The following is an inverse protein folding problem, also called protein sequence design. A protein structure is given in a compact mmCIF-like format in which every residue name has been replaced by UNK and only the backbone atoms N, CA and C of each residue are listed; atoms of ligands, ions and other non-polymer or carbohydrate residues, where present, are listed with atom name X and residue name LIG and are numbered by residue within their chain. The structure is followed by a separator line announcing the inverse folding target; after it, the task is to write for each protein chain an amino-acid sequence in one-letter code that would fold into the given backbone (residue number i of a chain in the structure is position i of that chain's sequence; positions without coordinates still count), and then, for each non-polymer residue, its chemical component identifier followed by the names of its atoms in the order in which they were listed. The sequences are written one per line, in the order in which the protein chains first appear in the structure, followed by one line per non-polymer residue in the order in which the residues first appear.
data_IF_945144923912
#
_entry.id   IF_945144923912
#
_cell.length_a   1.000
_cell.length_b   1.000
_cell.length_c   1.000
_cell.angle_alpha   90.00
_cell.angle_beta   90.00
_cell.angle_gamma   90.00
#
_symmetry.space_group_name_H-M   'P 1'
#
loop_
_entity.id
_entity.type
_entity.pdbx_description
1 polymer ?
#
# COMPACT_ATOMS: atom_id res chain seq x y z
N UNK A 1 17.70 -30.82 4.37
CA UNK A 1 16.00 -30.03 4.93
C UNK A 1 16.09 -28.86 3.53
N UNK A 2 16.03 -28.20 2.54
CA UNK A 2 15.54 -27.15 1.91
C UNK A 2 14.56 -26.13 2.54
N UNK A 3 15.22 -25.25 2.75
CA UNK A 3 14.57 -24.01 3.24
C UNK A 3 13.46 -23.36 2.00
N UNK A 4 12.58 -23.14 1.99
CA UNK A 4 11.56 -22.82 0.81
C UNK A 4 11.75 -21.17 0.84
N UNK A 5 12.71 -20.75 0.23
CA UNK A 5 12.88 -19.32 0.01
C UNK A 5 11.43 -18.58 -1.17
N UNK A 6 10.62 -17.80 -0.18
CA UNK A 6 9.74 -17.02 -0.80
C UNK A 6 9.82 -15.79 -1.67
N UNK A 7 9.70 -15.96 -2.77
CA UNK A 7 10.66 -15.33 -3.76
C UNK A 7 8.84 -14.57 -4.34
N UNK A 8 9.10 -12.92 -3.67
CA UNK A 8 7.93 -12.01 -4.28
C UNK A 8 8.33 -11.51 -5.64
N UNK A 9 7.71 -12.69 -6.88
CA UNK A 9 7.24 -12.04 -8.31
C UNK A 9 6.47 -11.21 -8.42
N UNK A 10 6.86 -9.93 -8.71
CA UNK A 10 5.86 -9.21 -9.06
C UNK A 10 5.23 -9.21 -10.95
N UNK A 11 3.96 -9.35 -10.90
CA UNK A 11 3.70 -10.01 -12.09
C UNK A 11 3.53 -8.87 -12.95
N UNK A 12 4.24 -8.88 -14.32
CA UNK A 12 4.37 -8.13 -15.39
C UNK A 12 2.41 -7.73 -16.37
N UNK A 13 2.05 -6.74 -16.54
CA UNK A 13 0.89 -6.52 -17.36
C UNK A 13 0.99 -7.09 -18.40
N UNK A 14 -0.60 -7.16 -19.05
CA UNK A 14 -1.15 -7.81 -19.97
C UNK A 14 -1.59 -7.01 -20.86
N UNK A 15 -1.35 -7.19 -21.84
CA UNK A 15 -1.73 -6.37 -23.34
C UNK A 15 -3.49 -6.02 -23.38
N UNK A 16 -4.02 -5.32 -24.07
CA UNK A 16 -5.31 -4.92 -24.31
C UNK A 16 -5.76 -5.68 -25.58
N UNK A 17 -6.87 -6.32 -25.51
CA UNK A 17 -7.63 -7.23 -26.54
C UNK A 17 -7.71 -6.04 -27.73
N UNK A 18 -7.87 -6.23 -29.31
CA UNK A 18 -8.44 -5.26 -30.24
C UNK A 18 -10.15 -5.79 -29.91
N UNK A 19 -10.33 -5.00 -30.85
CA UNK A 19 -11.92 -4.73 -30.77
C UNK A 19 -12.14 -4.98 -32.51
N UNK A 20 -13.10 -5.68 -32.69
CA UNK A 20 -13.36 -6.20 -34.51
C UNK A 20 -14.62 -5.88 -34.72
N UNK A 21 -14.39 -4.41 -35.71
CA UNK A 21 -16.24 -3.82 -36.16
C UNK A 21 -16.45 -5.14 -36.73
N UNK A 22 -17.76 -5.23 -37.21
CA UNK A 22 -18.72 -6.05 -37.94
C UNK A 22 -20.11 -4.90 -38.62
N UNK A 23 -19.77 -4.44 -39.54
CA UNK A 23 -20.69 -3.90 -40.65
C UNK A 23 -21.62 -4.38 -40.70
N UNK A 24 -23.04 -3.63 -41.20
CA UNK A 24 -24.41 -3.77 -40.88
C UNK A 24 -24.93 -2.40 -42.20
N UNK A 25 -25.26 -2.99 -43.28
CA UNK A 25 -25.66 -1.54 -44.27
C UNK A 25 -27.49 -1.28 -43.97
N UNK A 26 -28.13 0.00 -44.06
CA UNK A 26 -28.93 0.74 -44.93
C UNK A 26 -30.19 -0.08 -44.34
N UNK A 27 -31.62 1.26 -43.88
CA UNK A 27 -32.47 2.13 -44.81
C UNK A 27 -33.25 2.75 -44.49
N UNK A 28 -33.43 3.73 -45.44
CA UNK A 28 -34.29 5.07 -44.80
C UNK A 28 -35.72 4.63 -45.08
N UNK A 29 -36.62 5.44 -44.60
CA UNK A 29 -36.82 6.69 -44.24
C UNK A 29 -38.17 6.95 -43.69
N UNK A 30 -38.62 8.21 -43.36
CA UNK A 30 -39.09 8.83 -42.36
C UNK A 30 -40.33 9.02 -41.71
N UNK A 31 -40.92 9.42 -40.35
CA UNK A 31 -42.22 10.45 -40.08
C UNK A 31 -41.96 10.65 -38.16
N UNK A 32 -42.80 12.29 -38.15
CA UNK A 32 -43.09 12.71 -37.35
C UNK A 32 -43.28 12.42 -36.10
N UNK A 33 -42.25 13.49 -35.30
CA UNK A 33 -42.90 14.76 -33.97
C UNK A 33 -43.87 13.66 -33.04
N UNK A 34 -43.73 13.65 -31.94
CA UNK A 34 -44.81 13.90 -31.23
C UNK A 34 -43.79 14.07 -29.58
N UNK A 35 -44.10 15.48 -28.94
CA UNK A 35 -43.19 16.12 -27.81
C UNK A 35 -43.86 15.10 -26.92
N UNK A 36 -43.52 13.86 -25.79
CA UNK A 36 -43.75 13.62 -24.79
C UNK A 36 -42.93 13.98 -23.17
N UNK A 37 -43.19 15.09 -22.63
CA UNK A 37 -42.68 15.41 -21.27
C UNK A 37 -42.19 14.25 -20.70
N UNK A 38 -41.22 13.57 -20.76
CA UNK A 38 -41.01 12.72 -19.70
C UNK A 38 -40.64 13.28 -18.19
N UNK A 39 -41.45 13.06 -17.11
CA UNK A 39 -41.33 13.72 -15.69
C UNK A 39 -40.21 12.89 -15.22
N UNK A 40 -39.22 13.88 -15.19
CA UNK A 40 -38.12 13.19 -14.71
C UNK A 40 -37.96 12.42 -13.14
N UNK A 41 -37.74 11.06 -13.70
CA UNK A 41 -37.73 10.68 -12.24
C UNK A 41 -36.54 11.07 -11.45
N UNK A 42 -36.31 11.87 -10.26
CA UNK A 42 -35.74 12.19 -9.45
C UNK A 42 -34.53 11.31 -9.35
N UNK A 43 -33.49 11.09 -9.43
CA UNK A 43 -32.25 10.04 -9.26
C UNK A 43 -31.81 10.55 -7.65
N UNK A 44 -32.42 9.58 -7.06
CA UNK A 44 -32.16 9.60 -5.52
C UNK A 44 -30.92 9.82 -5.64
N UNK A 45 -30.60 10.92 -5.19
CA UNK A 45 -29.22 11.26 -4.53
C UNK A 45 -28.71 10.28 -3.38
N UNK A 46 -28.22 9.00 -4.10
CA UNK A 46 -27.37 8.16 -2.99
C UNK A 46 -26.19 8.71 -2.26
N UNK A 47 -26.31 9.39 -1.21
CA UNK A 47 -25.23 9.43 -0.26
C UNK A 47 -24.16 9.02 -0.54
N UNK A 48 -23.08 9.42 -1.12
CA UNK A 48 -22.00 8.89 -1.85
C UNK A 48 -21.21 7.89 -0.33
N UNK A 49 -21.02 6.73 -0.23
CA UNK A 49 -20.35 5.99 0.88
C UNK A 49 -19.18 6.53 1.15
N UNK A 50 -18.94 7.07 1.96
CA UNK A 50 -16.94 7.45 2.10
C UNK A 50 -16.61 6.20 2.10
N UNK A 51 -14.97 5.98 1.61
CA UNK A 51 -13.99 5.09 1.13
C UNK A 51 -14.12 4.38 2.66
N UNK A 52 -14.13 2.98 2.96
CA UNK A 52 -13.39 2.32 3.72
C UNK A 52 -12.22 1.65 3.65
N UNK A 53 -10.72 2.52 4.44
CA UNK A 53 -10.11 1.78 4.50
C UNK A 53 -9.76 0.55 5.53
N UNK A 54 -9.20 -0.64 5.40
CA UNK A 54 -9.25 -1.97 6.14
C UNK A 54 -8.15 -2.12 6.69
N UNK A 55 -7.66 -1.55 7.80
CA UNK A 55 -6.46 -1.50 8.12
C UNK A 55 -6.05 -2.35 9.82
N UNK A 56 -5.00 -2.02 10.03
CA UNK A 56 -4.47 -3.14 11.59
C UNK A 56 -4.07 -1.92 12.46
N UNK A 57 -4.81 -2.39 13.43
CA UNK A 57 -5.05 -1.08 14.47
C UNK A 57 -3.35 -1.20 15.82
N UNK A 58 -2.59 -0.69 16.13
CA UNK A 58 -2.14 -0.27 16.88
C UNK A 58 -2.77 -0.27 18.28
N UNK A 59 -2.26 -0.41 19.34
CA UNK A 59 -2.15 -0.07 20.70
C UNK A 59 -2.39 1.80 20.70
N UNK A 60 -2.53 2.36 20.02
CA UNK A 60 -2.74 3.60 20.16
C UNK A 60 -3.89 3.75 19.23
N UNK A 61 -4.42 3.32 18.72
CA UNK A 61 -5.37 3.57 17.48
C UNK A 61 -4.74 3.85 15.98
N UNK A 62 -3.54 3.83 15.92
CA UNK A 62 -3.22 4.47 15.06
C UNK A 62 -2.62 3.67 13.49
N UNK A 63 -2.33 3.83 12.96
CA UNK A 63 -1.51 3.16 11.23
C UNK A 63 -0.34 3.13 12.03
N UNK A 64 0.10 1.37 11.92
CA UNK A 64 2.11 1.53 11.73
C UNK A 64 2.45 0.96 10.65
N UNK A 65 1.75 -0.28 10.17
CA UNK A 65 2.63 -1.21 8.85
C UNK A 65 2.42 -0.44 7.58
N UNK A 66 3.62 -1.05 7.19
CA UNK A 66 4.41 -0.70 5.83
C UNK A 66 3.73 -0.64 4.64
N UNK A 67 2.86 -1.69 4.42
CA UNK A 67 1.38 -2.11 3.37
C UNK A 67 0.24 -1.05 3.06
N UNK A 68 0.02 -1.09 4.62
CA UNK A 68 -1.07 -0.23 4.18
C UNK A 68 -0.81 1.71 5.00
N UNK A 69 0.69 2.03 5.02
CA UNK A 69 0.65 3.23 4.81
C UNK A 69 1.16 3.81 3.77
N UNK A 70 1.52 2.85 2.93
CA UNK A 70 0.93 3.05 1.31
C UNK A 70 -0.43 3.68 0.65
N UNK A 71 -1.32 2.95 1.13
CA UNK A 71 -2.72 3.41 0.82
C UNK A 71 -2.94 4.47 1.36
N UNK A 72 -2.62 4.78 2.69
CA UNK A 72 -2.94 5.63 3.63
C UNK A 72 -2.14 7.35 3.14
N UNK A 73 -1.00 7.24 2.51
CA UNK A 73 -0.31 8.45 1.98
C UNK A 73 -0.76 8.49 0.52
N UNK A 74 -1.20 7.48 0.03
CA UNK A 74 -1.77 7.85 -1.50
C UNK A 74 -3.72 8.68 -1.27
N UNK A 75 -4.12 8.27 -0.18
CA UNK A 75 -5.66 8.39 0.30
C UNK A 75 -5.08 10.03 0.69
N UNK A 76 -4.45 10.56 1.61
CA UNK A 76 -3.63 11.77 2.07
C UNK A 76 -3.84 12.94 1.11
N UNK A 77 -2.61 12.37 0.13
CA UNK A 77 -1.95 13.39 -0.80
C UNK A 77 -3.00 13.82 -1.91
N UNK A 78 -4.39 12.67 -2.56
CA UNK A 78 -5.16 12.91 -2.87
C UNK A 78 -6.58 13.86 -2.41
N UNK A 79 -6.10 13.60 -0.89
CA UNK A 79 -7.49 14.72 -0.21
C UNK A 79 -8.52 14.22 -0.39
N UNK A 80 -8.22 12.39 -0.47
CA UNK A 80 -9.57 11.81 -0.50
C UNK A 80 -10.04 11.66 1.04
N UNK A 81 -11.83 11.76 1.43
CA UNK A 81 -12.27 11.04 2.54
C UNK A 81 -12.57 9.56 2.65
N UNK A 82 -11.59 9.19 3.78
CA UNK A 82 -12.21 7.92 4.28
C UNK A 82 -12.20 7.71 5.55
N UNK A 83 -12.96 6.20 6.10
CA UNK A 83 -12.78 6.05 7.37
C UNK A 83 -11.90 4.71 7.43
N UNK A 84 -10.90 4.72 8.43
CA UNK A 84 -10.46 3.46 8.83
C UNK A 84 -11.62 2.49 9.52
N UNK A 85 -11.16 0.95 8.84
CA UNK A 85 -12.21 -0.36 10.08
C UNK A 85 -10.62 -0.83 10.49
N UNK A 86 -10.45 -0.32 11.57
CA UNK A 86 -9.44 -1.47 12.40
C UNK A 86 -10.01 -2.38 12.48
N UNK A 87 -9.05 -4.06 11.76
CA UNK A 87 -9.28 -4.94 11.69
C UNK A 87 -8.19 -6.00 12.27
N UNK A 88 -7.97 -6.79 13.62
CA UNK A 88 -7.17 -7.36 14.21
C UNK A 88 -6.52 -8.13 12.57
N UNK A 89 -5.24 -9.00 13.29
CA UNK A 89 -4.97 -9.86 12.12
C UNK A 89 -4.94 -10.99 11.99
N UNK A 90 -6.08 -11.92 13.22
CA UNK A 90 -7.03 -12.95 13.01
C UNK A 90 -8.03 -13.13 12.26
N UNK A 91 -8.57 -11.26 11.98
CA UNK A 91 -9.87 -11.28 11.88
C UNK A 91 -10.18 -10.85 10.02
N UNK A 92 -9.01 -10.31 9.38
CA UNK A 92 -8.66 -10.10 8.38
C UNK A 92 -9.26 -11.11 7.39
N UNK A 93 -8.89 -12.23 7.34
CA UNK A 93 -9.47 -13.59 6.80
C UNK A 93 -11.06 -13.70 6.81
N UNK A 94 -11.75 -14.23 7.85
CA UNK A 94 -12.79 -14.18 7.69
C UNK A 94 -13.70 -13.34 7.53
N UNK A 95 -13.35 -12.03 7.93
CA UNK A 95 -14.20 -10.88 7.38
C UNK A 95 -14.07 -10.56 6.03
N UNK A 96 -13.02 -10.80 5.32
CA UNK A 96 -12.95 -10.67 3.60
C UNK A 96 -13.45 -11.75 2.97
N UNK A 97 -13.43 -13.10 3.40
CA UNK A 97 -13.65 -13.76 3.17
C UNK A 97 -15.81 -13.81 2.83
N UNK A 98 -16.48 -12.79 4.04
CA UNK A 98 -17.33 -12.70 4.12
C UNK A 98 -18.04 -11.52 2.95
N UNK A 99 -16.91 -10.92 3.02
CA UNK A 99 -16.97 -9.72 1.80
C UNK A 99 -17.22 -10.19 0.17
N UNK A 100 -16.99 -11.32 0.00
CA UNK A 100 -16.58 -12.21 -1.19
C UNK A 100 -15.26 -11.38 -1.72
N UNK A 101 -14.86 -11.16 -1.48
CA UNK A 101 -13.13 -11.05 -2.00
C UNK A 101 -12.29 -12.20 -1.99
N UNK A 102 -11.55 -12.20 -3.44
CA UNK A 102 -10.80 -13.35 -3.87
C UNK A 102 -9.37 -13.34 -2.92
N UNK A 103 -9.26 -14.38 -2.51
CA UNK A 103 -8.19 -14.33 -1.79
C UNK A 103 -6.84 -14.21 -2.90
N UNK A 104 -5.43 -13.45 -2.22
CA UNK A 104 -4.31 -13.20 -3.12
C UNK A 104 -3.93 -14.72 -3.63
N UNK A 105 -3.55 -14.62 -4.99
CA UNK A 105 -2.98 -15.95 -5.45
C UNK A 105 -1.12 -16.54 -5.49
N UNK A 106 -0.56 -15.80 -3.99
CA UNK A 106 0.55 -15.74 -3.72
C UNK A 106 0.59 -15.28 -2.40
N UNK A 107 1.41 -16.49 -1.26
CA UNK A 107 2.00 -15.65 -0.19
C UNK A 107 0.34 -15.90 0.68
N UNK A 108 0.28 -14.73 1.39
CA UNK A 108 -1.14 -14.62 2.94
C UNK A 108 -2.35 -14.03 1.51
N UNK A 109 -3.35 -15.37 1.90
CA UNK A 109 -4.95 -15.25 1.34
C UNK A 109 -5.24 -14.06 1.24
N UNK A 110 -5.03 -13.39 2.66
CA UNK A 110 -5.79 -12.21 3.26
C UNK A 110 -5.02 -11.37 3.89
N UNK A 111 -5.08 -9.82 3.62
CA UNK A 111 -3.77 -8.92 3.80
C UNK A 111 -4.38 -7.50 3.77
N UNK A 112 -3.57 -6.82 4.51
CA UNK A 112 -3.93 -5.65 4.74
C UNK A 112 -2.81 -4.57 3.95
N UNK A 113 -3.51 -3.46 3.18
CA UNK A 113 -4.68 -2.91 3.31
C UNK A 113 -5.87 -3.71 2.16
N UNK A 114 -6.82 -3.28 2.23
CA UNK A 114 -8.53 -3.59 1.68
C UNK A 114 -9.29 -2.50 1.48
N UNK A 115 -9.10 -1.53 0.77
CA UNK A 115 -10.51 -0.77 0.71
C UNK A 115 -11.76 -1.61 0.22
N UNK A 116 -12.91 -0.15 1.00
CA UNK A 116 -14.26 -0.30 0.18
C UNK A 116 -14.57 0.74 -0.37
N UNK A 117 -14.65 1.22 -1.84
CA UNK A 117 -15.04 2.01 -2.50
C UNK A 117 -16.60 2.33 -2.74
N UNK A 118 -16.54 3.89 -2.71
CA UNK A 118 -17.93 4.60 -2.82
C UNK A 118 -19.24 3.86 -3.25
N UNK A 119 -18.54 3.04 -4.43
CA UNK A 119 -19.68 2.17 -5.20
C UNK A 119 -19.84 0.97 -4.75
N UNK A 120 -19.60 0.60 -3.67
CA UNK A 120 -19.76 -1.30 -3.06
C UNK A 120 -18.34 -1.96 -3.52
N UNK A 121 -17.95 -1.43 -4.28
CA UNK A 121 -16.22 -2.38 -5.01
C UNK A 121 -15.25 -2.59 -3.89
N UNK A 122 -14.56 -3.53 -3.77
CA UNK A 122 -13.53 -4.45 -2.62
C UNK A 122 -12.66 -4.26 -3.43
N UNK A 123 -11.04 -3.46 -3.13
CA UNK A 123 -9.89 -3.64 -3.52
C UNK A 123 -8.99 -4.46 -2.52
N UNK A 124 -7.97 -4.81 -2.63
CA UNK A 124 -7.58 -5.45 -1.93
C UNK A 124 -5.77 -5.68 -2.33
N UNK A 125 -4.62 -5.19 -1.62
CA UNK A 125 -3.59 -5.38 -2.26
C UNK A 125 -3.32 -3.55 -2.36
N UNK A 126 -2.38 -2.91 -1.83
CA UNK A 126 -1.84 -1.72 -1.86
C UNK A 126 -1.60 -0.87 -3.34
N UNK A 127 -0.76 -2.01 -4.49
CA UNK A 127 -1.03 -1.61 -5.75
C UNK A 127 -2.25 -1.75 -6.37
N UNK A 128 -2.72 -2.48 -5.98
CA UNK A 128 -4.18 -2.15 -7.39
C UNK A 128 -5.11 -1.41 -6.34
N UNK A 129 -4.90 -1.08 -5.56
CA UNK A 129 -5.48 0.00 -4.57
C UNK A 129 -5.25 1.36 -5.32
N UNK A 130 -3.63 1.59 -5.57
CA UNK A 130 -3.19 2.89 -6.22
C UNK A 130 -3.90 3.03 -7.47
N UNK A 131 -3.72 1.91 -8.39
CA UNK A 131 -4.09 1.51 -9.75
C UNK A 131 -5.63 2.47 -9.95
N UNK A 132 -6.58 1.69 -8.87
CA UNK A 132 -7.79 2.12 -9.13
C UNK A 132 -8.34 3.60 -8.52
N UNK A 133 -7.06 3.98 -7.34
CA UNK A 133 -7.20 5.68 -6.81
C UNK A 133 -7.30 6.37 -8.23
N UNK A 134 -5.81 6.07 -8.83
CA UNK A 134 -5.68 6.99 -10.13
C UNK A 134 -6.48 7.12 -10.63
N UNK A 135 -7.06 6.19 -11.48
CA UNK A 135 -7.92 5.72 -12.38
C UNK A 135 -9.52 6.31 -12.20
N UNK A 136 -9.84 6.53 -10.55
CA UNK A 136 -10.86 7.22 -10.26
C UNK A 136 -11.07 8.88 -9.68
N UNK A 137 -9.20 8.80 -9.37
CA UNK A 137 -9.27 10.55 -8.66
C UNK A 137 -7.69 10.89 -9.55
N UNK A 138 -7.84 11.10 -10.90
CA UNK A 138 -6.38 11.16 -11.66
C UNK A 138 -5.88 12.63 -10.69
N UNK A 139 -6.27 13.42 -10.36
CA UNK A 139 -5.50 15.05 -9.75
C UNK A 139 -5.86 14.69 -7.76
N UNK A 140 -5.15 14.84 -7.66
CA UNK A 140 -3.77 14.77 -8.03
C UNK A 140 -2.76 13.44 -8.63
N UNK A 141 -1.89 13.60 -9.12
CA UNK A 141 -1.66 12.37 -9.88
C UNK A 141 -0.79 11.72 -9.12
N UNK A 142 -1.06 10.75 -8.76
CA UNK A 142 0.03 9.31 -8.04
C UNK A 142 1.69 9.13 -9.10
N UNK A 143 1.01 9.60 -10.72
CA UNK A 143 2.68 9.30 -11.28
C UNK A 143 3.06 8.11 -11.25
N UNK A 144 1.90 7.27 -11.20
CA UNK A 144 2.28 5.28 -11.21
C UNK A 144 3.29 4.83 -12.79
N UNK A 145 3.53 5.89 -13.97
CA UNK A 145 4.38 5.64 -14.31
C UNK A 145 5.62 5.92 -14.73
N UNK A 146 5.80 7.03 -13.46
CA UNK A 146 7.26 7.03 -13.20
C UNK A 146 8.36 5.99 -12.99
N UNK A 147 9.19 6.52 -13.87
CA UNK A 147 10.84 5.87 -13.90
C UNK A 147 11.05 5.03 -13.10
N UNK A 148 11.14 5.56 -11.69
CA UNK A 148 11.40 5.03 -10.03
C UNK A 148 10.30 4.09 -10.32
N UNK A 149 9.01 3.88 -10.66
CA UNK A 149 8.40 3.18 -9.75
C UNK A 149 8.89 1.42 -9.43
N UNK A 150 9.26 1.07 -11.32
CA UNK A 150 9.90 -0.53 -11.08
C UNK A 150 10.70 -0.82 -10.46
N UNK A 151 11.91 0.67 -10.49
CA UNK A 151 13.38 -0.02 -9.49
C UNK A 151 12.56 -0.01 -8.15
N UNK A 152 11.69 0.68 -7.68
CA UNK A 152 11.21 0.70 -6.08
C UNK A 152 10.95 -0.34 -5.99
N UNK A 153 9.50 -0.79 -6.64
CA UNK A 153 8.58 -1.88 -6.27
C UNK A 153 9.93 -3.32 -6.87
N UNK A 154 11.31 -3.42 -6.89
CA UNK A 154 11.95 -4.61 -7.08
C UNK A 154 12.66 -4.20 -5.81
N UNK A 155 13.26 -2.88 -5.39
CA UNK A 155 14.02 -2.99 -4.18
C UNK A 155 13.73 -2.76 -2.76
N UNK A 156 13.17 -2.15 -2.72
CA UNK A 156 11.96 -1.68 -1.14
C UNK A 156 11.62 -2.94 -0.84
N UNK A 157 10.67 -4.39 -1.33
CA UNK A 157 11.26 -5.82 -0.79
C UNK A 157 12.03 -6.08 -0.32
N UNK A 158 12.99 -6.12 -1.07
CA UNK A 158 14.39 -6.83 -0.40
C UNK A 158 14.97 -5.92 0.42
N UNK A 159 14.99 -4.79 0.68
CA UNK A 159 15.43 -3.94 1.89
C UNK A 159 14.90 -4.32 3.44
N UNK A 160 12.98 -4.02 2.95
CA UNK A 160 11.89 -4.61 3.95
C UNK A 160 12.41 -6.09 4.47
N UNK A 161 12.99 -7.32 3.48
CA UNK A 161 13.03 -8.40 3.21
C UNK A 161 14.29 -8.69 4.46
N UNK A 162 15.28 -7.62 4.08
CA UNK A 162 17.11 -7.51 4.82
C UNK A 162 16.41 -7.48 6.42
N UNK A 163 15.22 -6.39 6.56
CA UNK A 163 15.17 -6.22 7.84
C UNK A 163 14.13 -6.87 8.72
N UNK A 164 13.93 -7.93 8.42
CA UNK A 164 12.47 -8.85 9.15
C UNK A 164 13.43 -9.57 10.74
N UNK A 165 14.45 -9.47 10.76
CA UNK A 165 15.45 -9.78 12.11
C UNK A 165 14.76 -9.14 13.03
N UNK A 166 14.70 -7.50 12.71
CA UNK A 166 14.69 -6.53 13.30
C UNK A 166 12.79 -6.19 13.44
N UNK A 167 12.64 -6.15 12.58
CA UNK A 167 10.96 -5.57 12.89
C UNK A 167 10.10 -6.63 13.44
N UNK A 168 10.16 -8.16 12.92
CA UNK A 168 9.62 -8.82 13.21
C UNK A 168 9.33 -9.58 14.75
N UNK A 169 10.21 -9.53 15.34
CA UNK A 169 10.24 -9.76 16.84
C UNK A 169 10.01 -7.96 17.85
N UNK A 170 10.11 -6.85 17.39
CA UNK A 170 9.45 -5.73 17.76
C UNK A 170 8.27 -5.36 17.26
N UNK A 171 7.81 -5.32 16.18
CA UNK A 171 6.75 -5.42 16.09
C UNK A 171 5.47 -5.93 16.52
N UNK A 172 5.03 -7.09 17.61
CA UNK A 172 3.87 -7.55 18.82
C UNK A 172 4.33 -7.04 19.58
N UNK A 173 5.66 -6.65 20.53
CA UNK A 173 5.72 -5.83 21.39
C UNK A 173 5.51 -4.46 21.35
N UNK A 174 5.95 -3.63 20.31
CA UNK A 174 5.70 -1.75 20.13
C UNK A 174 3.98 -1.72 19.53
N UNK A 175 3.71 -2.46 18.21
CA UNK A 175 1.89 -2.25 17.97
C UNK A 175 0.70 -2.70 18.62
N UNK A 176 0.86 -4.01 18.48
CA UNK A 176 0.23 -5.31 18.26
C UNK A 176 -1.01 -5.32 19.47
N UNK A 177 -2.13 -5.11 19.39
CA UNK A 177 -3.17 -5.33 20.67
C UNK A 177 -2.87 -7.43 20.70
N UNK A 178 -3.69 -7.59 22.16
CA UNK A 178 -3.50 -8.91 22.42
C UNK A 178 -3.53 -9.96 21.13
N UNK A 179 -5.06 -9.71 20.71
CA UNK A 179 -5.23 -10.99 19.60
C UNK A 179 -4.31 -11.07 18.13
N UNK A 180 -3.77 -9.80 17.82
CA UNK A 180 -2.74 -9.87 16.89
C UNK A 180 -1.77 -9.87 17.41
N UNK A 181 -1.49 -9.88 18.59
CA UNK A 181 0.11 -9.84 19.12
C UNK A 181 0.03 -11.84 18.90
N UNK A 182 -0.50 -13.04 19.50
CA UNK A 182 -0.78 -14.02 19.79
C UNK A 182 -0.43 -14.58 18.49
N UNK A 183 -1.94 -14.19 17.44
CA UNK A 183 -1.44 -14.47 16.30
C UNK A 183 -0.28 -14.41 15.20
N UNK A 184 0.06 -12.94 15.15
CA UNK A 184 1.55 -12.55 14.90
C UNK A 184 2.81 -13.74 15.49
N UNK A 185 2.71 -14.04 16.82
CA UNK A 185 3.55 -14.78 17.63
C UNK A 185 3.67 -16.22 17.19
N UNK A 186 2.25 -16.88 16.60
CA UNK A 186 1.91 -17.99 16.72
C UNK A 186 2.55 -18.11 14.89
N UNK A 187 1.93 -17.17 14.57
CA UNK A 187 2.45 -17.14 12.55
C UNK A 187 3.54 -17.31 12.40
N UNK A 188 4.43 -16.37 13.10
CA UNK A 188 5.81 -16.25 12.23
C UNK A 188 6.32 -16.80 13.01
N UNK A 189 6.34 -17.28 13.98
CA UNK A 189 7.53 -18.27 14.55
C UNK A 189 7.28 -19.83 13.95
N UNK A 190 6.65 -19.88 13.62
CA UNK A 190 5.71 -21.41 13.05
C UNK A 190 6.46 -21.01 11.42
N UNK A 191 6.23 -19.54 10.50
CA UNK A 191 6.75 -19.40 9.48
C UNK A 191 8.00 -19.74 9.44
N UNK A 192 8.58 -19.23 10.43
CA UNK A 192 10.49 -19.23 10.51
C UNK A 192 10.95 -20.28 10.82
N UNK A 193 10.30 -21.37 11.73
CA UNK A 193 10.76 -22.59 12.64
C UNK A 193 11.59 -22.13 13.77
N UNK A 194 11.50 -20.77 14.25
CA UNK A 194 12.37 -20.87 15.71
C UNK A 194 11.75 -19.38 16.55
N UNK A 195 11.75 -19.47 17.63
CA UNK A 195 10.83 -18.36 18.74
C UNK A 195 11.43 -16.89 17.91
N UNK A 196 10.81 -15.79 17.97
CA UNK A 196 10.74 -14.20 17.25
C UNK A 196 12.24 -14.10 18.28
N UNK A 197 12.18 -14.10 19.53
CA UNK A 197 13.36 -13.56 20.27
C UNK A 197 14.55 -14.48 20.26
N UNK A 198 14.78 -15.35 19.55
CA UNK A 198 15.82 -16.07 19.12
C UNK A 198 16.46 -15.46 17.38
N UNK A 199 15.01 -15.40 16.77
CA UNK A 199 15.69 -14.57 15.52
C UNK A 199 16.07 -13.14 15.44
N UNK A 200 15.43 -12.66 16.84
CA UNK A 200 16.22 -10.85 16.79
C UNK A 200 17.18 -10.92 17.38
N UNK A 201 18.36 -12.20 17.63
CA UNK A 201 19.77 -12.32 17.38
C UNK A 201 20.40 -11.91 16.10
N UNK A 202 19.53 -11.95 14.79
CA UNK A 202 20.13 -11.26 13.77
C UNK A 202 19.71 -9.99 13.48
N UNK A 203 19.81 -9.06 14.00
CA UNK A 203 18.94 -7.94 13.99
C UNK A 203 20.35 -7.39 13.60
N UNK A 204 21.35 -7.02 14.11
CA UNK A 204 22.70 -5.97 13.82
C UNK A 204 23.24 -6.90 12.26
N UNK A 205 23.18 -7.85 12.00
CA UNK A 205 23.23 -8.53 10.82
C UNK A 205 22.67 -8.29 9.38
N UNK A 206 20.98 -7.91 10.10
CA UNK A 206 20.18 -7.63 8.92
C UNK A 206 20.59 -6.00 8.78
N UNK A 207 20.40 -5.42 10.07
CA UNK A 207 20.77 -3.96 9.79
C UNK A 207 22.21 -3.58 8.73
N UNK A 208 23.21 -4.47 8.62
CA UNK A 208 24.11 -4.38 7.69
C UNK A 208 23.83 -4.65 6.48
N UNK A 209 23.38 -5.48 6.71
CA UNK A 209 22.61 -6.01 5.02
C UNK A 209 21.60 -5.26 4.55
N UNK A 210 20.67 -3.99 5.08
CA UNK A 210 19.99 -2.65 4.79
C UNK A 210 20.91 -2.03 4.08
N UNK A 211 22.22 -1.20 5.12
CA UNK A 211 23.17 -0.15 4.53
C UNK A 211 22.96 -0.51 3.14
N UNK A 212 23.35 -1.20 1.99
CA UNK A 212 23.54 -0.99 0.76
C UNK A 212 22.49 -0.53 -0.44
N UNK A 213 20.93 -1.12 0.38
CA UNK A 213 20.13 -0.56 0.32
C UNK A 213 19.59 0.94 0.07
N UNK A 214 20.34 1.44 1.29
CA UNK A 214 19.80 2.54 2.05
C UNK A 214 20.44 3.98 1.32
N UNK A 215 21.68 3.18 0.84
CA UNK A 215 22.61 4.30 0.32
C UNK A 215 22.42 4.29 -1.15
N UNK A 216 21.54 3.18 -1.60
CA UNK A 216 21.04 3.27 -3.20
C UNK A 216 19.82 3.91 -3.05
N UNK A 217 19.02 4.33 -2.37
CA UNK A 217 18.04 4.98 -1.97
C UNK A 217 18.19 6.29 -2.22
N UNK A 218 19.26 6.55 -0.93
CA UNK A 218 19.78 7.90 -0.60
C UNK A 218 20.18 8.62 -2.37
N UNK A 219 21.10 7.52 -3.15
CA UNK A 219 21.32 7.89 -4.09
C UNK A 219 20.37 8.30 -5.36
N UNK A 220 19.34 7.28 -5.76
CA UNK A 220 18.27 7.10 -6.46
C UNK A 220 17.48 8.95 -6.00
N UNK A 221 17.32 9.46 -4.84
CA UNK A 221 16.85 10.47 -4.49
C UNK A 221 17.56 12.04 -5.14
N UNK A 222 18.77 11.72 -4.92
CA UNK A 222 19.87 12.79 -5.75
C UNK A 222 19.98 13.12 -6.69
N UNK A 223 19.10 12.25 -7.79
CA UNK A 223 19.40 12.24 -9.04
C UNK A 223 18.13 13.70 -10.04
N UNK A 224 17.70 13.94 -9.00
CA UNK A 224 17.30 15.07 -9.20
C UNK A 224 17.01 15.97 -8.27
N UNK A 225 16.31 17.26 -8.52
CA UNK A 225 17.15 18.53 -7.28
C UNK A 225 15.15 18.72 -6.54
N UNK A 226 15.47 18.35 -5.37
CA UNK A 226 14.04 18.29 -4.51
C UNK A 226 14.55 16.75 -3.41
N UNK A 227 13.53 16.99 -3.00
CA UNK A 227 12.67 15.67 -1.88
C UNK A 227 12.80 14.41 -2.03
N UNK A 228 11.63 14.57 -3.31
CA UNK A 228 11.05 13.15 -4.03
C UNK A 228 12.11 12.88 -4.91
N UNK A 229 11.83 11.89 -5.39
CA UNK A 229 12.42 10.50 -7.07
C UNK A 229 12.40 11.72 -8.12
N UNK A 230 10.94 12.38 -8.21
CA UNK A 230 11.07 13.23 -9.25
C UNK A 230 11.39 14.81 -9.25
N UNK A 231 12.34 14.76 -8.19
CA UNK A 231 12.59 16.32 -7.81
C UNK A 231 11.38 17.04 -6.52
N UNK A 232 10.71 17.98 -7.30
CA UNK A 232 9.55 18.54 -6.46
C UNK A 232 8.61 18.15 -6.63
N UNK A 233 8.15 17.59 -7.51
CA UNK A 233 7.14 16.59 -7.86
C UNK A 233 6.82 15.19 -7.28
N UNK A 234 5.95 14.89 -5.84
CA UNK A 234 5.98 13.26 -5.52
C UNK A 234 5.29 12.37 -6.22
N UNK A 235 5.80 11.28 -6.84
CA UNK A 235 5.38 10.34 -7.04
C UNK A 235 4.90 9.27 -5.47
N UNK A 236 4.34 7.69 -6.40
CA UNK A 236 3.73 6.76 -5.60
C UNK A 236 4.60 5.62 -5.21
N UNK A 237 6.05 6.06 -5.80
CA UNK A 237 7.06 5.66 -5.54
C UNK A 237 7.80 6.09 -4.45
N UNK A 238 7.34 7.50 -4.11
CA UNK A 238 8.14 7.94 -2.60
C UNK A 238 7.18 7.66 -1.61
N UNK A 239 6.25 7.93 -2.09
CA UNK A 239 5.16 6.64 -0.59
C UNK A 239 5.63 5.62 -0.18
N UNK A 240 6.01 4.21 -1.25
CA UNK A 240 6.09 3.16 -0.90
C UNK A 240 7.48 3.29 0.11
N UNK A 241 8.62 4.19 -0.15
CA UNK A 241 9.61 4.89 0.49
C UNK A 241 9.45 4.90 2.03
N UNK A 242 8.24 6.15 2.10
CA UNK A 242 8.22 6.95 3.20
C UNK A 242 6.77 6.00 4.20
N UNK A 243 6.29 4.98 3.51
CA UNK A 243 5.54 4.34 4.36
C UNK A 243 6.29 3.01 5.23
N UNK A 244 7.50 2.64 4.48
CA UNK A 244 8.84 1.76 5.42
C UNK A 244 9.20 2.74 6.32
N UNK A 245 9.68 4.14 6.06
CA UNK A 245 10.39 4.81 6.96
C UNK A 245 9.31 4.77 8.15
N UNK A 246 7.66 5.23 7.69
CA UNK A 246 6.90 5.40 9.20
C UNK A 246 7.11 3.99 10.15
N UNK A 247 7.11 2.98 9.38
CA UNK A 247 7.08 1.67 10.29
C UNK A 247 8.39 1.68 11.04
N UNK A 248 9.25 1.84 10.54
CA UNK A 248 10.65 2.09 11.24
C UNK A 248 10.90 3.29 12.19
N UNK A 249 10.08 4.35 12.18
CA UNK A 249 10.59 5.39 13.37
C UNK A 249 9.78 4.86 14.07
N UNK A 250 7.86 4.28 13.58
CA UNK A 250 7.56 3.53 15.12
C UNK A 250 8.34 2.43 15.86
N UNK A 251 9.34 2.04 15.19
CA UNK A 251 10.28 1.16 16.10
C UNK A 251 11.16 1.21 16.71
N UNK A 252 11.28 2.83 16.38
CA UNK A 252 12.67 3.45 17.05
C UNK A 252 14.10 3.16 16.32
N UNK A 253 13.90 2.79 15.07
CA UNK A 253 15.07 2.83 13.57
C UNK A 253 15.27 4.41 13.47
N UNK A 254 14.21 4.85 12.62
CA UNK A 254 14.67 6.27 12.16
C UNK A 254 16.04 7.24 12.45
N UNK A 255 16.22 7.04 13.72
CA UNK A 255 17.70 7.80 13.95
C UNK A 255 18.76 6.96 13.50
N UNK A 256 18.85 5.59 13.72
CA UNK A 256 19.72 4.59 12.98
C UNK A 256 19.88 4.62 11.25
N UNK A 257 18.45 4.31 10.59
CA UNK A 257 18.56 4.49 9.04
C UNK A 257 19.14 6.06 8.60
N UNK A 258 18.51 7.13 9.27
CA UNK A 258 19.23 8.09 8.88
C UNK A 258 20.28 8.67 8.87
N UNK A 259 21.25 7.99 10.20
CA UNK A 259 22.47 8.17 9.98
C UNK A 259 23.09 7.62 9.14
N UNK A 260 23.29 6.61 8.06
CA UNK A 260 23.42 5.51 7.28
C UNK A 260 24.03 6.60 6.13
N UNK A 261 25.02 6.33 5.37
CA UNK A 261 25.36 7.06 3.95
C UNK A 261 23.89 6.92 3.24
N UNK A 262 23.11 7.96 2.59
CA UNK A 262 22.07 8.19 1.56
C UNK A 262 20.79 8.44 2.80
N UNK A 263 21.17 8.16 4.50
CA UNK A 263 20.21 8.50 5.09
C UNK A 263 19.73 9.96 5.09
N UNK A 264 20.15 10.99 5.10
CA UNK A 264 19.95 12.37 4.76
C UNK A 264 18.95 12.58 3.76
N UNK A 265 18.85 12.13 2.80
CA UNK A 265 18.07 11.94 1.82
C UNK A 265 16.73 11.38 1.97
N UNK A 266 17.04 10.35 2.60
CA UNK A 266 15.33 9.78 3.44
C UNK A 266 15.18 10.02 3.88
N UNK A 267 15.45 10.98 5.14
CA UNK A 267 15.07 12.25 6.26
C UNK A 267 14.61 13.32 5.66
N UNK A 268 15.16 13.84 4.35
CA UNK A 268 14.35 15.27 3.58
C UNK A 268 13.29 14.21 2.75
N UNK A 269 13.43 13.42 2.13
CA UNK A 269 11.82 12.70 1.61
C UNK A 269 10.99 12.66 2.82
N UNK A 270 11.29 11.92 4.11
CA UNK A 270 10.44 12.02 4.89
C UNK A 270 9.50 13.01 5.73
N UNK A 271 10.36 14.24 5.67
CA UNK A 271 10.12 15.27 6.20
C UNK A 271 9.21 16.47 5.59
N UNK A 272 9.59 16.12 3.61
CA UNK A 272 8.60 16.57 2.75
C UNK A 272 6.90 16.07 2.90
N UNK A 273 7.51 15.10 3.11
CA UNK A 273 5.98 14.03 3.40
C UNK A 273 4.77 14.36 4.86
N UNK A 274 5.36 14.93 5.76
CA UNK A 274 4.91 14.97 7.24
C UNK A 274 3.46 15.47 6.77
N UNK A 275 2.82 16.36 6.01
CA UNK A 275 1.62 16.64 5.81
C UNK A 275 0.71 15.23 5.53
N UNK A 276 1.17 14.63 4.90
CA UNK A 276 0.52 12.99 4.53
C UNK A 276 0.60 11.84 5.42
N UNK A 277 1.48 12.31 6.78
CA UNK A 277 1.23 11.66 7.74
C UNK A 277 0.60 11.81 9.18
N UNK A 278 -0.24 12.92 9.28
CA UNK A 278 -0.89 13.22 9.78
C UNK A 278 -2.07 12.65 10.27
N UNK A 279 -2.24 12.15 9.48
CA UNK A 279 -4.16 11.60 9.38
C UNK A 279 -3.98 10.38 9.47
N UNK A 280 -3.28 9.69 10.77
CA UNK A 280 -2.71 8.19 11.15
C UNK A 280 -4.12 7.32 11.49
N UNK A 281 -5.38 7.91 11.95
CA UNK A 281 -6.37 7.40 12.95
C UNK A 281 -8.12 7.70 12.29
N UNK A 282 -7.90 8.31 10.93
CA UNK A 282 -8.77 8.78 10.22
C UNK A 282 -10.14 7.44 10.24
#
# INVERSE_FOLDING_TARGET
MKAILVQFVTSSSAPPLSCRALSGYSHHSPLRSTKLVSKGRRHRYTMSSELILYDLPSKQGTGWSHNPWKTRLALNFKGISYKTDWTEYPDLQPKFEKFGISPNSTGAKYTSPAVKLPDGTYIMESRAIADALERLHPTPSLHLDSPYQSRIEKMVPDLVNSMRPIFMPLVPKTFLNKPSYDYFHATREKSLGMPLDKYAEGADEAFMKAKPYIKQLGEMLTENEGPFLEGKKPVYADFVIVAMLRMQAGLGYADKIFGEEGGKELKALYEASKEWLERENH
#
